data_IF_860534360319
#
_entry.id   IF_860534360319
#
_cell.length_a   1.000
_cell.length_b   1.000
_cell.length_c   1.000
_cell.angle_alpha   90.00
_cell.angle_beta   90.00
_cell.angle_gamma   90.00
#
_symmetry.space_group_name_H-M   'P 1'
#
loop_
_entity.id
_entity.type
_entity.pdbx_description
1 polymer ?
#
# COMPACT_ATOMS: atom_id res chain seq x y z
N UNK A 1 -0.65 -35.67 -1.06
CA UNK A 1 0.32 -34.79 -1.51
C UNK A 1 0.48 -33.68 -1.63
N UNK A 2 0.80 -32.39 -0.71
CA UNK A 2 0.25 -30.97 -0.66
C UNK A 2 1.26 -30.42 -1.57
N UNK A 3 0.72 -29.04 -2.22
CA UNK A 3 1.58 -28.43 -3.23
C UNK A 3 1.65 -26.76 -2.04
N UNK A 4 3.04 -26.33 -2.19
CA UNK A 4 2.96 -25.19 -1.80
C UNK A 4 3.28 -24.38 -2.89
N UNK A 5 2.70 -23.19 -3.16
CA UNK A 5 3.41 -21.83 -4.38
C UNK A 5 3.01 -20.61 -3.31
N UNK A 6 4.31 -19.31 -3.76
CA UNK A 6 3.78 -18.26 -3.65
C UNK A 6 2.95 -17.65 -4.19
N UNK A 7 1.64 -16.94 -3.51
CA UNK A 7 0.85 -16.09 -4.65
C UNK A 7 1.23 -15.16 -4.32
N UNK A 8 1.87 -13.99 -5.10
CA UNK A 8 2.02 -12.45 -5.02
C UNK A 8 0.64 -11.83 -5.64
N UNK A 9 -0.14 -11.13 -4.12
CA UNK A 9 -0.91 -10.00 -4.29
C UNK A 9 -0.70 -8.88 -4.01
N UNK A 10 -0.91 -8.36 -5.27
CA UNK A 10 -0.39 -6.74 -4.87
C UNK A 10 -1.75 -5.71 -4.99
N UNK A 11 -2.59 -6.19 -4.93
CA UNK A 11 -3.77 -5.27 -4.90
C UNK A 11 -5.24 -6.04 -4.49
N UNK A 12 -6.10 -5.20 -4.16
CA UNK A 12 -7.37 -5.92 -3.46
C UNK A 12 -7.74 -6.68 -4.01
N UNK A 13 -8.59 -6.42 -5.38
CA UNK A 13 -8.95 -7.11 -6.39
C UNK A 13 -8.40 -8.88 -6.52
N UNK A 14 -7.03 -8.64 -6.65
CA UNK A 14 -6.34 -9.82 -6.90
C UNK A 14 -6.39 -10.85 -5.03
N UNK A 15 -6.37 -9.80 -4.03
CA UNK A 15 -6.77 -10.56 -2.73
C UNK A 15 -8.31 -11.46 -2.81
N UNK A 16 -8.98 -10.68 -3.13
CA UNK A 16 -10.37 -10.86 -3.45
C UNK A 16 -10.71 -12.16 -3.85
N UNK A 17 -10.58 -12.08 -5.25
CA UNK A 17 -10.23 -13.16 -6.19
C UNK A 17 -9.49 -14.35 -5.50
N UNK A 18 -8.37 -13.96 -5.37
CA UNK A 18 -7.80 -15.65 -4.55
C UNK A 18 -8.49 -15.88 -3.07
N UNK A 19 -8.96 -15.46 -2.62
CA UNK A 19 -9.80 -15.41 -1.56
C UNK A 19 -11.18 -16.27 -2.16
N UNK A 20 -12.13 -15.84 -3.31
CA UNK A 20 -13.53 -16.58 -3.31
C UNK A 20 -13.09 -17.79 -4.27
N UNK A 21 -11.93 -17.99 -4.58
CA UNK A 21 -11.48 -18.94 -5.24
C UNK A 21 -11.23 -20.29 -4.57
N UNK A 22 -10.94 -20.17 -3.04
CA UNK A 22 -10.86 -20.86 -2.30
C UNK A 22 -12.39 -21.48 -1.88
N UNK A 23 -13.23 -20.87 -1.77
CA UNK A 23 -14.54 -20.62 -1.21
C UNK A 23 -15.00 -20.39 0.02
N UNK A 24 -14.54 -19.27 0.22
CA UNK A 24 -14.29 -18.59 2.00
C UNK A 24 -15.75 -18.24 1.53
N UNK A 25 -16.46 -18.03 2.77
CA UNK A 25 -17.98 -17.37 3.05
C UNK A 25 -17.97 -15.84 2.85
N UNK A 26 -19.22 -15.44 2.33
CA UNK A 26 -19.06 -14.06 1.82
C UNK A 26 -18.82 -13.09 2.96
N UNK A 27 -19.35 -13.15 3.89
CA UNK A 27 -19.18 -12.74 5.43
C UNK A 27 -17.81 -12.00 5.68
N UNK A 28 -16.90 -13.22 5.17
CA UNK A 28 -15.44 -13.62 5.43
C UNK A 28 -14.47 -12.64 4.53
N UNK A 29 -14.70 -12.41 3.55
CA UNK A 29 -13.96 -11.98 2.09
C UNK A 29 -13.17 -10.75 2.40
N UNK A 30 -14.40 -9.56 3.12
CA UNK A 30 -13.95 -8.23 3.19
C UNK A 30 -12.38 -8.16 4.81
N UNK A 31 -12.87 -9.12 5.51
CA UNK A 31 -12.02 -9.23 7.09
C UNK A 31 -10.38 -10.05 6.16
N UNK A 32 -10.74 -10.79 5.74
CA UNK A 32 -9.43 -11.72 5.00
C UNK A 32 -8.87 -10.62 3.91
N UNK A 33 -9.51 -9.99 3.28
CA UNK A 33 -8.69 -8.75 2.25
C UNK A 33 -8.21 -8.00 2.80
N UNK A 34 -7.78 -7.56 3.71
CA UNK A 34 -7.66 -6.32 5.04
C UNK A 34 -6.25 -7.18 5.31
N UNK A 35 -5.91 -8.35 5.36
CA UNK A 35 -5.00 -9.11 5.87
C UNK A 35 -4.65 -9.85 4.80
N UNK A 36 -4.75 -9.96 3.58
CA UNK A 36 -3.99 -10.28 2.76
C UNK A 36 -2.77 -9.41 2.52
N UNK A 37 -3.51 -7.89 2.20
CA UNK A 37 -2.67 -6.94 2.01
C UNK A 37 -1.53 -6.63 2.61
N UNK A 38 -0.37 -6.60 2.72
CA UNK A 38 0.64 -6.37 3.89
C UNK A 38 1.28 -4.98 3.12
N UNK A 39 1.35 -3.76 3.87
CA UNK A 39 2.16 -2.92 3.37
C UNK A 39 3.23 -2.21 4.45
N UNK A 40 4.71 -1.62 3.72
CA UNK A 40 5.86 -1.22 4.28
C UNK A 40 5.40 0.45 4.29
N UNK A 41 4.92 1.21 5.44
CA UNK A 41 5.21 2.78 5.23
C UNK A 41 5.82 3.24 5.28
N UNK A 42 7.20 4.11 5.24
CA UNK A 42 7.87 4.91 5.54
C UNK A 42 7.14 6.64 6.18
N UNK A 43 7.65 6.84 7.05
CA UNK A 43 7.42 8.20 7.98
C UNK A 43 8.71 8.57 8.38
N UNK A 44 8.73 10.00 7.69
CA UNK A 44 10.50 10.50 8.21
C UNK A 44 9.83 11.82 8.70
N UNK A 45 10.94 12.12 9.94
CA UNK A 45 10.90 12.97 10.67
C UNK A 45 10.51 12.85 11.87
N UNK A 46 10.03 11.80 12.21
CA UNK A 46 9.15 11.17 13.39
C UNK A 46 9.80 11.63 14.54
N UNK A 47 9.50 12.25 15.77
CA UNK A 47 9.88 12.38 16.88
C UNK A 47 10.42 11.13 17.63
N UNK A 48 11.34 10.88 18.20
CA UNK A 48 12.01 9.81 19.13
C UNK A 48 10.71 8.93 20.02
N UNK A 49 9.88 9.83 20.80
CA UNK A 49 8.83 9.86 21.94
C UNK A 49 8.07 9.36 20.62
N UNK A 50 7.20 9.77 19.73
CA UNK A 50 6.19 9.25 18.71
C UNK A 50 7.08 7.88 17.99
N UNK A 51 8.25 7.75 17.64
CA UNK A 51 8.44 6.68 17.00
C UNK A 51 8.94 5.71 17.81
N UNK A 52 9.05 5.81 19.17
CA UNK A 52 8.51 4.69 20.42
C UNK A 52 7.16 4.11 20.64
N UNK A 53 6.15 5.43 20.71
CA UNK A 53 4.84 4.99 20.47
C UNK A 53 4.25 4.25 19.25
N UNK A 54 4.52 4.44 18.22
CA UNK A 54 4.20 3.81 16.95
C UNK A 54 4.67 1.97 17.12
N UNK A 55 6.14 2.12 17.44
CA UNK A 55 6.40 0.69 17.65
C UNK A 55 5.45 0.20 18.60
N UNK A 56 5.25 0.77 19.66
CA UNK A 56 4.41 -0.06 20.61
C UNK A 56 2.94 -0.41 20.06
N UNK A 57 2.33 0.46 19.55
CA UNK A 57 1.00 0.10 19.03
C UNK A 57 0.83 -0.68 17.99
N UNK A 58 1.94 -1.05 16.89
CA UNK A 58 2.12 -1.70 16.18
C UNK A 58 2.48 -2.89 16.71
N UNK A 59 3.26 -3.42 17.37
CA UNK A 59 3.39 -4.39 17.98
C UNK A 59 2.25 -5.40 18.93
N UNK A 60 1.31 -4.15 19.41
CA UNK A 60 0.01 -4.24 20.08
C UNK A 60 -1.01 -5.44 19.45
N UNK A 61 -0.59 -4.35 17.97
CA UNK A 61 -1.97 -4.82 16.79
C UNK A 61 -1.17 -6.42 16.02
N UNK A 62 0.07 -6.74 16.11
CA UNK A 62 0.27 -7.82 15.20
C UNK A 62 1.18 -7.33 14.60
N UNK A 63 1.56 -6.43 14.22
CA UNK A 63 2.09 -5.71 12.93
C UNK A 63 3.75 -5.23 13.87
N UNK A 64 4.33 -4.95 13.01
CA UNK A 64 6.12 -4.31 13.41
C UNK A 64 6.13 -2.85 12.87
N UNK A 65 7.23 -1.89 13.70
CA UNK A 65 7.94 -0.59 13.19
C UNK A 65 9.27 -0.88 13.02
N UNK A 66 10.06 -0.58 12.10
CA UNK A 66 11.69 -0.44 12.25
C UNK A 66 11.39 0.94 12.45
N UNK A 67 12.92 1.02 13.79
CA UNK A 67 12.96 2.28 14.25
C UNK A 67 14.83 2.29 14.39
N UNK A 68 15.13 3.81 14.41
CA UNK A 68 16.46 3.73 14.62
C UNK A 68 17.06 3.14 15.67
N UNK A 69 18.63 2.84 16.33
CA UNK A 69 18.70 2.56 17.09
C UNK A 69 18.33 3.03 18.35
N UNK A 70 18.66 4.57 18.11
CA UNK A 70 19.07 5.62 19.26
C UNK A 70 17.51 6.62 19.07
N UNK A 71 16.68 5.92 18.84
CA UNK A 71 15.37 5.85 19.25
C UNK A 71 14.59 6.01 21.10
N UNK A 72 15.06 4.16 21.04
CA UNK A 72 14.96 3.84 22.26
C UNK A 72 14.99 4.42 23.36
N UNK A 73 16.15 5.21 23.21
CA UNK A 73 17.06 5.69 24.38
C UNK A 73 16.79 7.28 24.39
N UNK A 74 15.80 7.62 23.25
CA UNK A 74 15.85 9.52 22.90
C UNK A 74 16.95 10.02 22.31
N UNK A 75 18.15 9.26 21.92
CA UNK A 75 19.00 10.03 21.89
C UNK A 75 19.15 10.68 20.47
N UNK A 76 18.09 10.33 19.75
CA UNK A 76 18.12 10.96 18.40
C UNK A 76 16.73 11.77 18.14
N UNK A 77 16.48 13.11 18.23
CA UNK A 77 15.43 14.31 18.35
C UNK A 77 14.78 13.56 16.88
N UNK A 78 14.83 13.22 16.21
CA UNK A 78 13.90 12.86 14.99
C UNK A 78 14.66 11.50 14.34
N UNK A 79 13.57 10.66 13.69
CA UNK A 79 14.21 9.79 13.12
C UNK A 79 12.59 9.28 11.54
N UNK A 80 13.07 8.40 10.65
CA UNK A 80 12.14 7.72 9.94
C UNK A 80 11.86 6.62 10.68
N UNK A 81 10.20 6.45 10.64
CA UNK A 81 9.74 4.97 11.29
C UNK A 81 9.27 4.34 9.85
N UNK A 82 9.96 2.63 10.01
CA UNK A 82 8.93 1.75 8.77
C UNK A 82 8.26 0.61 9.10
N UNK A 83 6.94 1.28 9.03
CA UNK A 83 5.61 0.23 9.83
C UNK A 83 5.46 -0.55 8.62
N UNK A 84 5.54 -1.86 9.34
CA UNK A 84 4.81 -2.73 8.79
C UNK A 84 4.02 -3.82 8.97
N UNK A 85 2.74 -3.47 8.65
CA UNK A 85 1.59 -4.37 8.67
C UNK A 85 0.46 -4.55 7.69
N UNK A 86 -0.23 -5.30 8.08
CA UNK A 86 -1.68 -5.19 6.77
C UNK A 86 -2.28 -4.26 7.20
N UNK A 87 -3.27 -4.06 5.98
CA UNK A 87 -4.48 -2.87 5.94
C UNK A 87 -5.16 -2.86 7.14
N UNK A 88 -5.61 -3.82 7.95
CA UNK A 88 -6.53 -4.24 8.74
C UNK A 88 -5.18 -3.72 10.33
N UNK A 89 -4.51 -3.56 9.82
CA UNK A 89 -3.61 -3.02 11.24
C UNK A 89 -3.31 -1.53 11.24
N UNK A 90 -2.79 -0.96 9.89
CA UNK A 90 -2.82 -0.06 9.90
C UNK A 90 -3.83 1.31 10.15
N UNK A 91 -5.29 0.22 9.72
CA UNK A 91 -6.77 0.87 10.04
C UNK A 91 -6.36 0.78 11.14
N UNK A 92 -6.56 0.09 12.34
CA UNK A 92 -6.25 0.21 13.86
C UNK A 92 -5.14 1.10 14.68
N UNK A 93 -3.86 1.39 13.54
CA UNK A 93 -3.44 2.43 14.56
C UNK A 93 -3.56 3.57 14.36
N UNK A 94 -4.19 4.04 12.99
CA UNK A 94 -5.08 5.00 13.09
C UNK A 94 -5.64 5.79 13.81
N UNK A 95 -6.60 4.57 14.10
CA UNK A 95 -7.74 5.16 15.15
C UNK A 95 -6.83 5.06 16.27
N UNK A 96 -5.84 4.46 16.89
CA UNK A 96 -5.64 4.93 18.31
C UNK A 96 -4.92 5.65 18.59
N UNK A 97 -3.72 6.57 17.22
CA UNK A 97 -2.78 7.13 17.43
C UNK A 97 -3.45 9.00 17.27
N UNK A 98 -4.45 8.92 16.57
CA UNK A 98 -5.58 9.76 16.16
C UNK A 98 -5.35 11.41 17.11
N UNK A 99 -5.64 10.86 18.28
CA UNK A 99 -5.52 11.66 19.67
C UNK A 99 -4.15 12.04 20.45
N UNK A 100 -3.47 11.56 19.39
CA UNK A 100 -1.49 11.17 20.10
C UNK A 100 -1.10 12.18 20.70
N UNK A 101 0.38 12.77 21.58
CA UNK A 101 0.81 13.66 21.61
C UNK A 101 1.87 13.31 20.48
N UNK A 102 2.54 14.57 20.80
CA UNK A 102 3.79 14.36 19.84
C UNK A 102 3.79 14.47 18.33
N UNK A 103 2.84 14.75 17.82
CA UNK A 103 2.75 14.84 16.22
C UNK A 103 1.97 13.19 15.75
N UNK A 104 1.00 12.48 16.64
CA UNK A 104 0.73 11.54 15.95
C UNK A 104 -0.67 11.61 15.49
N UNK A 105 -1.31 12.66 15.76
CA UNK A 105 -2.69 12.68 15.09
C UNK A 105 -2.37 13.77 13.53
N UNK A 106 -1.21 14.01 13.40
CA UNK A 106 -0.86 14.62 12.08
C UNK A 106 -0.55 13.33 11.18
N UNK A 107 -0.03 12.13 11.78
CA UNK A 107 0.68 10.85 11.32
C UNK A 107 -0.87 10.12 11.12
N UNK A 108 -1.67 9.96 11.80
CA UNK A 108 -2.75 9.44 11.53
C UNK A 108 -3.75 10.26 10.61
N UNK A 109 -3.51 11.49 10.61
CA UNK A 109 -4.08 12.32 8.78
C UNK A 109 -3.28 11.16 7.68
N UNK A 110 -2.07 11.44 7.83
CA UNK A 110 -1.23 11.61 6.74
C UNK A 110 -1.36 10.17 6.68
N UNK A 111 -1.69 8.90 7.21
CA UNK A 111 -1.87 7.58 6.94
C UNK A 111 -2.76 7.25 6.18
N UNK A 112 -4.12 8.00 6.82
CA UNK A 112 -5.44 7.67 6.34
C UNK A 112 -5.76 8.54 4.97
N UNK A 113 -4.89 9.56 4.43
CA UNK A 113 -5.44 9.97 3.48
C UNK A 113 -4.21 9.04 2.37
N UNK A 114 -3.44 8.44 2.66
CA UNK A 114 -2.00 7.82 1.58
C UNK A 114 -2.93 5.93 1.59
N UNK A 115 -4.24 6.40 3.00
CA UNK A 115 -4.51 4.66 2.60
C UNK A 115 -5.79 5.23 1.24
N UNK A 116 -6.12 6.18 1.71
CA UNK A 116 -7.04 6.84 0.99
C UNK A 116 -7.28 6.69 -0.44
N UNK A 117 -5.93 7.11 -0.51
CA UNK A 117 -5.30 6.89 -2.23
C UNK A 117 -4.81 5.78 -2.86
N UNK A 118 -4.58 5.23 -2.06
CA UNK A 118 -4.00 3.37 -3.09
C UNK A 118 -5.44 2.81 -2.79
N UNK A 119 -6.64 2.64 -2.10
CA UNK A 119 -8.13 2.62 -2.54
C UNK A 119 -9.03 2.88 -3.69
N UNK A 120 -8.18 3.86 -4.16
CA UNK A 120 -9.06 4.34 -5.86
C UNK A 120 -8.12 3.95 -6.84
N UNK A 121 -8.77 3.85 -8.12
CA UNK A 121 -8.03 3.34 -8.91
C UNK A 121 -7.32 4.34 -9.45
N UNK A 122 -6.03 4.13 -10.34
CA UNK A 122 -5.20 5.16 -10.59
C UNK A 122 -5.60 6.10 -11.86
N UNK A 123 -6.69 6.62 -10.96
CA UNK A 123 -6.88 8.20 -12.10
C UNK A 123 -6.09 9.00 -12.84
N UNK A 124 -5.76 8.99 -14.45
CA UNK A 124 -4.71 9.83 -14.92
C UNK A 124 -5.27 10.35 -16.11
N UNK A 125 -5.65 11.68 -16.29
CA UNK A 125 -6.13 12.65 -17.16
C UNK A 125 -5.26 12.64 -18.33
N UNK A 126 -5.22 12.57 -19.16
CA UNK A 126 -4.06 13.51 -20.37
C UNK A 126 -5.07 14.04 -21.21
N UNK A 127 -4.59 15.56 -20.99
CA UNK A 127 -4.94 16.78 -22.14
C UNK A 127 -4.19 17.09 -23.37
N UNK A 128 -4.75 16.53 -24.72
CA UNK A 128 -4.48 17.06 -25.76
C UNK A 128 -5.13 18.37 -26.21
N UNK A 129 -4.80 18.48 -27.67
CA UNK A 129 -4.95 19.70 -27.90
C UNK A 129 -6.96 20.25 -27.56
N UNK A 130 -7.76 19.29 -28.23
CA UNK A 130 -9.27 19.30 -28.10
C UNK A 130 -9.75 17.90 -27.65
N UNK A 131 -8.64 17.34 -27.20
CA UNK A 131 -9.37 15.64 -27.05
C UNK A 131 -8.75 15.60 -25.46
N UNK A 132 -9.55 15.07 -24.43
CA UNK A 132 -9.10 14.34 -22.98
C UNK A 132 -9.36 13.00 -22.66
N UNK A 133 -8.32 12.41 -22.40
CA UNK A 133 -8.20 11.10 -22.79
C UNK A 133 -8.10 10.50 -20.99
N UNK A 134 -9.24 9.88 -20.20
CA UNK A 134 -9.08 9.95 -18.98
C UNK A 134 -9.05 8.59 -18.89
N UNK A 135 -7.74 7.74 -18.04
CA UNK A 135 -7.21 6.77 -17.76
C UNK A 135 -7.73 5.94 -16.59
N UNK A 136 -8.28 5.48 -15.81
CA UNK A 136 -8.36 4.72 -14.71
C UNK A 136 -10.10 4.33 -14.17
N UNK A 137 -10.69 5.41 -15.52
CA UNK A 137 -12.23 4.99 -15.09
C UNK A 137 -12.97 3.80 -15.87
N UNK A 138 -11.88 3.32 -16.90
CA UNK A 138 -12.26 1.99 -17.27
C UNK A 138 -11.24 0.89 -17.75
N UNK A 139 -11.43 -0.01 -18.46
CA UNK A 139 -10.56 -0.43 -19.05
C UNK A 139 -10.23 0.15 -21.26
N UNK A 140 -9.26 0.17 -21.56
CA UNK A 140 -9.11 1.27 -22.69
C UNK A 140 -7.93 0.04 -23.17
N UNK A 141 -7.72 -0.02 -24.95
CA UNK A 141 -7.16 -0.73 -25.47
C UNK A 141 -6.01 0.23 -25.68
N UNK A 142 -4.60 0.16 -25.74
CA UNK A 142 -3.48 1.16 -26.36
C UNK A 142 -3.08 0.33 -27.56
N UNK A 143 -2.74 1.16 -28.25
CA UNK A 143 -2.31 0.98 -29.68
C UNK A 143 -0.96 1.27 -29.55
N UNK A 144 0.13 0.92 -29.98
CA UNK A 144 1.58 1.33 -29.95
C UNK A 144 1.53 0.77 -31.50
N UNK A 145 2.51 2.62 -32.02
CA UNK A 145 2.90 2.65 -33.40
C UNK A 145 4.43 2.77 -33.51
N UNK A 146 5.25 2.29 -33.76
CA UNK A 146 6.82 1.92 -33.82
C UNK A 146 6.36 2.71 -35.30
N UNK A 147 7.34 4.28 -35.56
CA UNK A 147 7.57 4.94 -36.30
C UNK A 147 9.15 5.18 -36.97
N UNK A 148 9.92 4.20 -36.54
CA UNK A 148 11.44 3.80 -37.04
C UNK A 148 11.79 3.74 -37.78
N UNK A 149 12.93 3.51 -38.74
CA UNK A 149 12.91 2.75 -40.08
C UNK A 149 13.80 1.43 -39.38
N UNK A 150 14.05 1.41 -38.11
CA UNK A 150 14.95 0.80 -37.51
C UNK A 150 14.27 -0.61 -36.05
N UNK A 151 12.82 -0.22 -36.19
CA UNK A 151 11.72 -0.61 -35.36
C UNK A 151 11.87 -2.37 -35.70
N UNK A 152 12.41 -3.06 -35.49
CA UNK A 152 12.35 -4.53 -35.27
C UNK A 152 11.36 -5.16 -35.83
N UNK A 153 10.98 -5.66 -37.26
CA UNK A 153 9.80 -6.44 -37.97
C UNK A 153 10.08 -7.66 -38.60
N UNK A 154 11.09 -8.43 -38.99
CA UNK A 154 11.59 -9.34 -39.14
C UNK A 154 10.98 -10.57 -39.91
N UNK A 155 8.99 -9.81 -39.72
CA UNK A 155 7.56 -10.75 -40.04
C UNK A 155 7.95 -12.37 -39.10
N UNK A 156 8.42 -12.48 -38.16
CA UNK A 156 8.80 -13.78 -37.33
C UNK A 156 9.29 -15.08 -38.45
N UNK A 157 10.27 -14.67 -39.47
CA UNK A 157 11.00 -15.22 -40.26
C UNK A 157 12.29 -15.63 -39.48
N UNK A 158 12.50 -16.71 -38.58
CA UNK A 158 13.04 -17.30 -37.68
C UNK A 158 12.52 -18.62 -36.81
#
# INVERSE_FOLDING_TARGET
>A
MFGVRRLAIENRDAAEQAIRRIGVDQGGIPLLVDKALSEVIEIEGVSSPAANILKQEMLSLGGDAAVARGVVTCQLDKSSVLLLGNRKQLKALVQKISNGPFGLGQIAVGLREYMAREDQPPYFQMDFRDKTLQLGTRTHIMGVLNVTPDSFSDGGEF
#
